data_IF_049153803036
#
_entry.id   IF_049153803036
#
_cell.length_a   1.000
_cell.length_b   1.000
_cell.length_c   1.000
_cell.angle_alpha   90.00
_cell.angle_beta   90.00
_cell.angle_gamma   90.00
#
_symmetry.space_group_name_H-M   'P 1'
#
loop_
_entity.id
_entity.type
_entity.pdbx_description
1 polymer ?
#
# COMPACT_ATOMS: atom_id res chain seq x y z
N UNK A 1 13.77 -7.78 -21.97
CA UNK A 1 12.47 -7.75 -20.97
C UNK A 1 13.32 -7.18 -19.72
N UNK A 2 12.38 -6.63 -19.00
CA UNK A 2 12.73 -5.91 -17.66
C UNK A 2 12.55 -6.03 -16.79
N UNK A 3 13.73 -7.51 -15.65
CA UNK A 3 13.71 -7.62 -14.30
C UNK A 3 13.82 -7.13 -13.29
N UNK A 4 13.72 -5.76 -13.28
CA UNK A 4 13.91 -4.74 -12.35
C UNK A 4 13.28 -4.18 -11.67
N UNK A 5 11.41 -4.17 -12.44
CA UNK A 5 10.86 -3.34 -11.85
C UNK A 5 11.23 -2.04 -12.46
N UNK A 6 11.97 -1.74 -12.94
CA UNK A 6 12.63 -0.14 -13.86
C UNK A 6 12.63 -0.19 -15.58
N UNK A 7 11.46 -0.15 -15.96
CA UNK A 7 11.08 -0.48 -17.76
C UNK A 7 12.60 -0.17 -18.37
N UNK A 8 13.30 1.01 -17.83
CA UNK A 8 15.03 1.55 -18.58
C UNK A 8 16.33 0.30 -18.51
N UNK A 9 15.84 -0.49 -17.37
CA UNK A 9 16.71 -1.30 -16.59
C UNK A 9 17.04 -2.43 -17.27
N UNK A 10 18.15 -2.85 -17.78
CA UNK A 10 18.51 -3.83 -18.51
C UNK A 10 19.29 -4.99 -18.00
N UNK A 11 19.31 -5.96 -16.94
CA UNK A 11 20.42 -6.54 -16.53
C UNK A 11 20.93 -7.75 -17.01
N UNK A 12 22.48 -7.90 -17.46
CA UNK A 12 23.24 -8.56 -18.48
C UNK A 12 23.11 -10.03 -17.77
N UNK A 13 23.16 -10.19 -16.48
CA UNK A 13 23.78 -11.08 -16.00
C UNK A 13 23.04 -12.05 -15.08
N UNK A 14 21.66 -11.98 -14.89
CA UNK A 14 20.49 -12.70 -14.17
C UNK A 14 19.93 -13.41 -15.11
N UNK A 15 19.90 -15.40 -14.38
CA UNK A 15 19.21 -16.10 -15.49
C UNK A 15 18.11 -16.06 -15.57
N UNK A 16 17.35 -15.40 -16.34
CA UNK A 16 16.19 -15.40 -16.96
C UNK A 16 15.66 -16.96 -16.84
N UNK A 17 15.49 -18.03 -16.34
CA UNK A 17 15.14 -19.25 -16.25
C UNK A 17 14.75 -19.70 -15.11
N UNK A 18 14.60 -18.83 -14.27
CA UNK A 18 14.04 -19.54 -12.63
C UNK A 18 12.68 -19.53 -13.09
N UNK A 19 12.61 -20.88 -12.52
CA UNK A 19 10.96 -21.27 -12.64
C UNK A 19 10.14 -20.09 -11.85
N UNK A 20 8.87 -20.68 -12.22
CA UNK A 20 7.56 -19.54 -11.84
C UNK A 20 7.13 -20.17 -10.92
N UNK A 21 7.30 -20.09 -9.27
CA UNK A 21 6.60 -21.13 -8.54
C UNK A 21 5.45 -20.27 -8.31
N UNK A 22 4.47 -20.86 -7.79
CA UNK A 22 3.01 -20.16 -7.45
C UNK A 22 3.29 -20.93 -6.08
N UNK A 23 3.08 -20.57 -5.24
CA UNK A 23 2.74 -20.57 -3.78
C UNK A 23 1.85 -20.93 -2.84
N UNK A 24 0.95 -21.77 -2.61
CA UNK A 24 -0.15 -21.72 -1.97
C UNK A 24 -0.40 -21.04 -0.75
N UNK A 25 -1.54 -20.18 -1.12
CA UNK A 25 -2.11 -18.80 -0.21
C UNK A 25 -2.66 -19.08 0.67
N UNK A 26 -2.00 -19.07 1.53
CA UNK A 26 -2.84 -19.66 3.70
C UNK A 26 -3.94 -18.38 3.75
N UNK A 27 -5.09 -18.79 2.91
CA UNK A 27 -5.98 -17.94 2.60
C UNK A 27 -6.62 -18.21 4.43
N UNK A 28 -6.77 -17.34 4.76
CA UNK A 28 -7.50 -17.99 6.37
C UNK A 28 -9.07 -17.92 5.56
N UNK A 29 -9.29 -18.76 6.82
CA UNK A 29 -10.61 -19.06 6.21
C UNK A 29 -11.92 -18.46 6.41
N UNK A 30 -11.28 -17.03 7.27
CA UNK A 30 -12.22 -15.79 7.12
C UNK A 30 -12.52 -15.25 6.17
N UNK A 31 -13.18 -15.81 5.25
CA UNK A 31 -13.79 -14.95 4.24
C UNK A 31 -14.76 -14.07 4.35
N UNK A 32 -14.64 -12.96 5.10
CA UNK A 32 -15.55 -11.63 5.38
C UNK A 32 -16.22 -11.55 4.24
N UNK A 33 -17.66 -12.10 3.96
CA UNK A 33 -18.49 -11.61 2.57
C UNK A 33 -18.68 -10.18 2.65
N UNK A 34 -18.65 -9.08 3.68
CA UNK A 34 -19.11 -8.08 3.69
C UNK A 34 -17.88 -7.03 3.51
N UNK A 35 -16.41 -7.79 3.43
CA UNK A 35 -15.38 -7.11 2.94
C UNK A 35 -15.64 -5.88 1.48
N UNK A 36 -15.09 -5.06 1.49
CA UNK A 36 -15.44 -4.46 0.24
C UNK A 36 -13.88 -4.26 -1.07
N UNK A 37 -13.84 -3.85 -1.66
CA UNK A 37 -12.58 -3.54 -2.57
C UNK A 37 -12.84 -2.22 -3.46
N UNK A 38 -12.42 -0.93 -3.77
CA UNK A 38 -12.27 -0.14 -4.31
C UNK A 38 -11.32 0.60 -5.46
N UNK A 39 -11.49 0.52 -6.92
CA UNK A 39 -10.70 1.07 -7.38
C UNK A 39 -10.98 2.49 -7.76
N UNK A 40 -10.28 3.34 -6.90
CA UNK A 40 -10.55 4.56 -6.68
C UNK A 40 -9.50 5.61 -6.32
N UNK A 41 -10.06 6.71 -6.46
CA UNK A 41 -8.61 7.91 -5.53
C UNK A 41 -9.23 7.84 -3.72
N UNK A 42 -8.19 7.99 -3.17
CA UNK A 42 -8.81 8.11 -1.67
C UNK A 42 -9.11 9.10 -1.10
N UNK A 43 -8.79 10.36 -1.63
CA UNK A 43 -9.72 11.63 -1.34
C UNK A 43 -10.57 12.10 -2.15
N UNK A 44 -11.59 11.07 -2.74
CA UNK A 44 -12.85 11.13 -3.35
C UNK A 44 -13.92 10.02 -2.99
N UNK A 45 -13.01 8.52 -2.39
CA UNK A 45 -14.07 7.56 -1.59
C UNK A 45 -13.91 8.34 -0.55
N UNK A 46 -13.22 8.87 0.60
CA UNK A 46 -12.99 9.33 1.82
C UNK A 46 -14.53 10.19 2.35
N UNK A 47 -14.42 10.99 1.14
CA UNK A 47 -16.17 11.74 1.42
C UNK A 47 -17.40 11.17 1.56
N UNK A 48 -17.20 9.57 0.94
CA UNK A 48 -18.78 8.74 1.50
C UNK A 48 -18.57 8.07 1.95
N UNK A 49 -17.71 7.37 2.40
CA UNK A 49 -17.31 6.25 3.52
C UNK A 49 -17.04 6.70 5.17
N UNK A 50 -17.34 6.07 6.17
CA UNK A 50 -17.12 5.98 7.54
C UNK A 50 -16.47 4.70 7.87
N UNK A 51 -15.51 4.78 8.68
CA UNK A 51 -15.32 3.73 9.65
C UNK A 51 -14.73 4.04 10.98
N UNK A 52 -13.74 2.91 11.75
CA UNK A 52 -13.50 2.84 12.83
C UNK A 52 -12.09 3.34 12.98
N UNK A 53 -11.47 2.19 11.89
CA UNK A 53 -10.10 3.30 11.70
C UNK A 53 -9.72 3.35 9.90
N UNK A 54 -9.13 4.09 10.01
CA UNK A 54 -8.45 4.75 8.57
C UNK A 54 -7.20 4.59 9.15
N UNK A 55 -7.09 3.43 7.82
CA UNK A 55 -5.10 3.34 7.69
C UNK A 55 -4.73 3.87 6.60
N UNK A 56 -3.40 4.77 6.63
CA UNK A 56 -3.11 5.75 5.32
C UNK A 56 -1.82 5.45 5.52
N UNK A 57 -1.27 4.60 4.36
CA UNK A 57 0.00 4.62 4.03
C UNK A 57 0.36 5.13 2.34
N UNK A 58 0.32 6.46 2.00
CA UNK A 58 0.37 7.24 0.62
C UNK A 58 1.63 6.80 0.39
N UNK A 59 1.92 7.29 -1.16
CA UNK A 59 3.10 7.49 -1.59
C UNK A 59 4.26 8.32 -0.79
N UNK A 60 4.89 8.44 -0.36
CA UNK A 60 6.15 9.22 0.33
C UNK A 60 6.92 10.00 -0.42
N UNK A 61 7.69 9.59 -1.97
CA UNK A 61 8.35 9.99 -2.40
C UNK A 61 7.77 10.36 -3.85
N UNK A 62 8.89 10.87 -4.59
CA UNK A 62 8.66 11.11 -5.97
C UNK A 62 8.31 9.75 -7.22
N UNK A 63 8.75 8.99 -6.85
CA UNK A 63 8.61 7.63 -7.67
C UNK A 63 7.21 7.39 -7.60
N UNK A 64 6.48 7.91 -8.96
CA UNK A 64 4.79 7.15 -9.08
C UNK A 64 4.70 5.70 -9.49
N UNK A 65 3.67 5.05 -8.56
CA UNK A 65 3.68 3.56 -8.83
C UNK A 65 3.03 3.33 -10.77
N UNK A 66 2.59 4.38 -11.17
CA UNK A 66 1.91 4.25 -12.57
C UNK A 66 3.69 3.98 -13.49
N UNK A 67 4.63 4.56 -13.05
CA UNK A 67 6.22 4.55 -13.88
C UNK A 67 6.17 3.06 -13.46
N UNK A 68 6.36 2.39 -12.65
CA UNK A 68 6.55 1.20 -12.33
C UNK A 68 5.86 -0.30 -12.70
N UNK A 69 4.43 0.05 -12.87
CA UNK A 69 3.83 -0.81 -13.26
C UNK A 69 2.57 -0.62 -14.51
N UNK A 70 2.66 0.57 -15.05
CA UNK A 70 2.04 0.91 -16.88
C UNK A 70 2.31 -0.48 -17.90
N UNK A 71 3.12 -0.47 -17.49
CA UNK A 71 3.72 -1.65 -18.92
C UNK A 71 2.91 -2.86 -18.11
N UNK A 72 2.82 -3.32 -17.16
CA UNK A 72 2.25 -4.51 -16.52
C UNK A 72 0.85 -4.67 -16.81
N UNK A 73 -0.07 -3.29 -16.89
CA UNK A 73 -1.05 -2.93 -16.71
C UNK A 73 -1.58 -2.76 -18.20
N UNK A 74 -0.77 -2.42 -19.11
CA UNK A 74 -0.81 -2.27 -20.62
C UNK A 74 -0.93 -3.74 -21.24
N UNK A 75 -0.37 -4.54 -20.46
CA UNK A 75 -0.16 -6.07 -20.69
C UNK A 75 -1.39 -6.37 -20.40
N UNK A 76 -1.76 -6.39 -19.46
CA UNK A 76 -2.96 -7.14 -18.49
C UNK A 76 -4.51 -6.97 -19.27
N UNK A 77 -4.29 -5.45 -19.88
CA UNK A 77 -5.24 -4.83 -20.65
C UNK A 77 -5.41 -5.21 -22.36
N UNK A 78 -4.26 -5.71 -22.53
CA UNK A 78 -3.96 -5.89 -23.71
C UNK A 78 -3.63 -4.25 -24.76
N UNK A 79 -3.66 -3.35 -23.97
CA UNK A 79 -3.14 -2.33 -24.67
C UNK A 79 -1.99 -1.69 -25.38
N UNK A 80 -2.14 -1.15 -26.56
CA UNK A 80 -0.73 -0.50 -26.63
C UNK A 80 -1.09 0.92 -26.65
N UNK A 81 -0.44 1.73 -26.19
CA UNK A 81 -0.67 3.08 -26.06
C UNK A 81 0.25 4.05 -27.00
N UNK A 82 0.16 4.75 -27.62
CA UNK A 82 1.02 5.69 -28.48
C UNK A 82 2.33 5.73 -27.18
N UNK A 83 3.36 5.87 -27.93
CA UNK A 83 4.71 6.11 -27.27
C UNK A 83 5.32 7.58 -27.60
N UNK A 84 6.00 7.73 -27.11
CA UNK A 84 6.93 9.69 -27.29
C UNK A 84 8.60 9.33 -26.94
N UNK A 85 9.01 10.25 -27.55
CA UNK A 85 10.40 10.19 -27.50
C UNK A 85 11.47 8.70 -27.88
N UNK A 86 12.59 9.03 -27.16
CA UNK A 86 13.65 8.18 -27.34
C UNK A 86 13.50 6.91 -27.21
N UNK A 87 13.27 7.14 -25.74
CA UNK A 87 12.60 6.21 -25.12
C UNK A 87 11.38 5.14 -24.78
N UNK A 88 10.52 5.79 -25.97
CA UNK A 88 9.20 4.72 -26.27
C UNK A 88 8.41 4.76 -24.85
N UNK A 89 8.57 5.90 -24.47
CA UNK A 89 7.19 6.05 -23.20
C UNK A 89 5.83 6.22 -23.73
N UNK A 90 4.83 5.87 -23.09
CA UNK A 90 3.72 6.42 -23.45
C UNK A 90 3.20 7.92 -22.11
N UNK A 91 2.44 8.59 -22.37
CA UNK A 91 1.73 9.54 -21.89
C UNK A 91 1.59 8.86 -20.43
N UNK A 92 1.61 9.39 -18.99
CA UNK A 92 1.22 8.72 -17.95
C UNK A 92 1.07 10.11 -17.14
N UNK A 93 0.22 10.83 -17.21
CA UNK A 93 -0.03 12.93 -16.55
C UNK A 93 -1.23 12.27 -16.35
N UNK A 94 -2.05 11.36 -16.67
CA UNK A 94 -3.81 10.90 -16.28
C UNK A 94 -3.40 9.80 -14.79
N UNK A 95 -1.87 9.28 -14.71
CA UNK A 95 -1.93 8.40 -13.64
C UNK A 95 -0.71 8.58 -12.53
N UNK A 96 -1.00 9.98 -12.19
CA UNK A 96 0.34 10.38 -11.33
C UNK A 96 -0.81 10.43 -10.23
N UNK A 97 -0.04 10.31 -9.03
CA UNK A 97 -0.50 10.88 -7.62
C UNK A 97 0.34 12.00 -7.43
N UNK A 98 -0.82 12.21 -7.06
CA UNK A 98 -0.37 14.03 -5.90
C UNK A 98 0.32 13.67 -5.28
N UNK A 99 0.37 12.86 -4.36
CA UNK A 99 1.08 12.32 -3.00
C UNK A 99 2.73 12.11 -3.67
N UNK A 100 2.73 11.82 -4.82
CA UNK A 100 4.35 11.65 -5.56
C UNK A 100 4.54 13.31 -5.97
N UNK A 101 4.06 14.33 -5.71
CA UNK A 101 4.69 15.98 -5.84
C UNK A 101 4.08 16.71 -4.86
N UNK A 102 4.53 17.89 -5.58
CA UNK A 102 4.40 19.21 -4.13
C UNK A 102 3.13 19.53 -3.78
N UNK A 103 2.03 18.60 -4.45
CA UNK A 103 0.60 19.29 -3.74
C UNK A 103 0.60 17.90 -2.97
N UNK A 104 1.52 17.14 -2.42
CA UNK A 104 1.40 15.84 -1.11
C UNK A 104 0.24 16.68 0.28
N UNK A 105 1.33 17.43 0.44
CA UNK A 105 0.82 17.85 1.73
C UNK A 105 -0.82 18.71 1.58
N UNK A 106 -0.99 18.76 0.61
CA UNK A 106 -2.58 19.55 0.19
C UNK A 106 -3.40 18.32 0.34
N UNK A 107 -3.19 17.23 -0.43
CA UNK A 107 -3.67 16.32 -1.06
C UNK A 107 -3.63 15.69 0.73
N UNK A 108 -2.93 15.46 1.67
CA UNK A 108 -2.86 14.66 2.85
C UNK A 108 -3.87 15.43 3.40
N UNK A 109 -3.69 16.80 3.98
CA UNK A 109 -4.85 17.79 4.67
C UNK A 109 -6.20 17.83 4.07
N UNK A 110 -6.61 17.32 2.80
CA UNK A 110 -7.98 17.31 2.40
C UNK A 110 -8.34 15.62 2.56
N UNK A 111 -7.79 14.47 2.98
CA UNK A 111 -7.76 13.59 2.79
C UNK A 111 -8.48 13.34 4.31
N UNK A 112 -7.38 14.18 4.95
CA UNK A 112 -7.69 13.76 6.89
C UNK A 112 -9.05 14.74 7.29
N UNK A 113 -9.09 15.88 6.71
CA UNK A 113 -10.39 17.14 6.65
C UNK A 113 -11.73 16.06 6.77
N UNK A 114 -11.66 14.93 5.51
CA UNK A 114 -13.06 14.68 5.45
C UNK A 114 -12.83 13.06 5.86
N UNK A 115 -12.14 12.37 6.61
CA UNK A 115 -11.67 11.13 7.45
C UNK A 115 -13.02 11.25 8.46
N UNK A 116 -13.52 9.81 8.35
CA UNK A 116 -14.91 10.50 9.31
C UNK A 116 -14.53 8.49 9.56
N UNK A 117 -13.71 8.52 11.00
CA UNK A 117 -13.72 8.07 11.58
C UNK A 117 -13.09 7.87 13.17
N UNK A 118 -12.97 7.42 14.18
CA UNK A 118 -12.51 7.06 15.52
C UNK A 118 -11.00 7.34 15.32
N UNK A 119 -9.85 6.72 14.65
CA UNK A 119 -8.61 6.81 14.83
C UNK A 119 -8.66 6.58 13.37
N UNK A 120 -7.01 7.40 13.23
CA UNK A 120 -6.38 7.57 12.08
C UNK A 120 -5.41 7.20 11.99
N UNK A 121 -4.65 5.78 11.61
CA UNK A 121 -3.40 5.49 11.25
C UNK A 121 -2.37 5.90 9.83
N UNK A 122 -1.45 6.58 10.31
CA UNK A 122 -0.40 6.98 9.22
C UNK A 122 1.15 6.50 9.48
N UNK A 123 0.91 6.02 8.43
CA UNK A 123 2.69 5.09 8.36
C UNK A 123 3.45 6.30 7.46
N UNK A 124 4.10 6.59 7.71
CA UNK A 124 5.24 7.57 7.07
C UNK A 124 6.60 7.13 7.27
N UNK A 125 7.95 7.73 6.63
CA UNK A 125 9.31 7.74 6.54
C UNK A 125 9.70 9.04 7.10
N UNK A 126 11.02 9.02 7.66
CA UNK A 126 11.43 10.28 8.30
C UNK A 126 12.47 10.90 6.95
N UNK A 127 12.43 10.83 5.18
CA UNK A 127 12.68 11.01 5.25
C UNK A 127 12.95 12.47 4.01
N UNK A 128 11.75 13.20 4.67
CA UNK A 128 11.38 14.40 4.30
C UNK A 128 12.79 15.75 3.98
N UNK A 129 13.48 15.44 4.62
CA UNK A 129 14.80 16.30 4.39
C UNK A 129 16.25 15.48 4.41
N UNK A 130 15.94 14.11 3.98
CA UNK A 130 17.34 13.17 3.77
C UNK A 130 17.12 12.43 2.69
N UNK A 131 17.99 12.27 2.16
CA UNK A 131 18.36 11.94 0.36
C UNK A 131 18.31 12.34 -0.66
N UNK A 132 18.10 11.95 -1.84
CA UNK A 132 18.52 12.76 -2.81
C UNK A 132 16.93 13.14 -3.26
N UNK A 133 16.70 14.26 -4.38
CA UNK A 133 15.56 14.56 -4.73
C UNK A 133 14.04 13.62 -5.25
N UNK A 134 14.90 12.43 -5.34
CA UNK A 134 13.92 11.52 -5.99
C UNK A 134 13.42 10.44 -4.67
N UNK A 135 14.18 10.16 -3.74
CA UNK A 135 13.71 9.23 -1.95
C UNK A 135 13.37 10.40 -1.02
N UNK A 136 13.28 12.15 -1.02
CA UNK A 136 13.08 12.85 -0.10
C UNK A 136 11.41 12.30 -0.05
N UNK A 137 10.84 12.72 1.18
CA UNK A 137 9.31 12.36 1.64
C UNK A 137 8.86 13.53 1.12
N UNK A 138 7.83 13.68 0.36
CA UNK A 138 7.24 15.09 -0.17
C UNK A 138 6.62 15.52 0.87
N UNK A 139 5.96 15.39 2.20
CA UNK A 139 5.39 15.43 3.56
C UNK A 139 6.00 15.48 4.62
N UNK A 140 6.68 16.87 5.10
CA UNK A 140 7.69 16.62 6.16
C UNK A 140 6.81 15.75 7.76
N UNK A 141 7.26 15.91 8.80
CA UNK A 141 6.55 15.29 9.71
C UNK A 141 6.21 16.20 10.34
N UNK A 142 6.61 17.67 10.27
CA UNK A 142 5.96 18.64 11.27
C UNK A 142 4.57 18.97 10.33
N UNK A 143 4.20 19.05 8.97
CA UNK A 143 3.04 18.90 8.38
C UNK A 143 2.27 17.98 8.92
N UNK A 144 2.62 16.71 8.98
CA UNK A 144 1.83 15.38 9.21
C UNK A 144 0.95 15.68 10.27
N UNK A 145 2.09 15.97 11.70
CA UNK A 145 1.62 16.37 12.96
C UNK A 145 0.76 17.81 13.49
N UNK A 146 0.78 18.79 12.22
CA UNK A 146 -0.01 19.68 12.27
C UNK A 146 -1.35 19.40 11.76
N UNK A 147 -1.24 19.20 10.84
CA UNK A 147 -2.62 18.18 10.14
C UNK A 147 -3.35 16.97 10.86
N UNK A 148 -2.44 16.31 11.53
CA UNK A 148 -3.17 15.31 12.29
C UNK A 148 -3.54 15.94 13.65
N UNK A 149 -3.05 16.60 14.36
CA UNK A 149 -3.46 17.66 15.85
C UNK A 149 -4.79 18.26 15.57
N UNK A 150 -4.96 18.72 14.07
CA UNK A 150 -6.65 19.03 13.98
C UNK A 150 -7.57 18.33 13.85
N UNK A 151 -7.12 17.23 13.79
CA UNK A 151 -8.49 16.06 14.05
C UNK A 151 -8.51 15.25 15.31
N UNK A 152 -7.72 15.46 16.43
CA UNK A 152 -7.64 14.93 17.19
C UNK A 152 -6.23 14.43 18.54
N UNK A 153 -6.00 13.68 19.12
CA UNK A 153 -4.71 13.49 20.19
C UNK A 153 -3.94 12.78 19.21
N UNK A 154 -2.58 12.74 19.24
CA UNK A 154 -1.45 12.30 17.96
C UNK A 154 -0.44 11.91 18.96
N UNK A 155 -0.43 10.10 18.80
CA UNK A 155 0.60 9.92 19.34
C UNK A 155 1.71 9.43 17.94
N UNK A 156 2.82 9.39 18.52
CA UNK A 156 4.11 8.88 17.40
C UNK A 156 4.68 7.86 17.71
N UNK A 157 5.00 6.39 16.90
CA UNK A 157 5.54 5.33 17.39
C UNK A 157 6.66 5.53 16.20
N UNK A 158 8.00 5.14 16.56
CA UNK A 158 9.12 5.23 15.88
C UNK A 158 10.04 3.92 15.25
N UNK A 159 10.36 2.90 14.26
CA UNK A 159 11.20 1.76 14.06
C UNK A 159 12.33 2.25 12.89
N UNK A 160 13.59 2.00 13.72
CA UNK A 160 15.15 1.53 12.73
C UNK A 160 13.80 1.08 11.57
N UNK A 161 14.47 1.19 10.45
CA UNK A 161 14.38 0.75 9.11
C UNK A 161 15.44 0.09 7.95
N UNK A 162 15.90 -0.53 7.89
CA UNK A 162 17.36 -0.71 7.22
C UNK A 162 16.30 0.02 5.46
N UNK A 163 17.16 0.66 4.72
CA UNK A 163 16.95 0.68 3.64
C UNK A 163 17.66 -0.15 2.63
N UNK A 164 16.73 -0.38 1.62
CA UNK A 164 17.01 -1.16 0.44
C UNK A 164 18.43 -0.09 0.05
N UNK A 165 19.51 -0.51 -0.17
CA UNK A 165 20.49 0.43 -1.04
C UNK A 165 20.97 -0.40 -2.14
N UNK A 166 20.21 0.29 -3.42
CA UNK A 166 20.93 -0.12 -4.91
C UNK A 166 22.22 0.41 -5.21
N UNK A 167 23.25 1.17 -3.94
CA UNK A 167 23.82 2.26 -4.22
C UNK A 167 24.92 2.96 -2.99
N UNK A 168 25.82 3.44 -3.23
CA UNK A 168 26.72 3.95 -2.61
C UNK A 168 26.28 4.88 -0.92
N UNK A 169 25.20 5.30 -1.11
CA UNK A 169 24.65 6.09 -0.20
C UNK A 169 24.27 5.24 1.23
N UNK A 170 25.18 5.53 2.00
CA UNK A 170 24.61 5.24 3.49
C UNK A 170 23.71 6.02 4.25
N UNK A 171 22.71 6.01 4.83
CA UNK A 171 21.36 6.94 5.10
C UNK A 171 21.22 6.46 6.66
N UNK A 172 21.86 7.52 7.23
CA UNK A 172 22.23 7.17 9.53
C UNK A 172 20.86 7.41 9.32
N UNK A 173 20.39 6.87 10.55
CA UNK A 173 19.03 7.38 11.10
C UNK A 173 17.62 7.19 9.95
N UNK A 174 17.68 6.53 9.47
CA UNK A 174 15.97 5.65 8.67
C UNK A 174 15.49 5.36 9.15
N UNK A 175 14.23 6.20 9.63
CA UNK A 175 13.80 5.20 10.46
C UNK A 175 12.01 5.53 10.06
N UNK A 176 11.31 4.48 10.01
CA UNK A 176 9.59 4.39 10.01
C UNK A 176 8.66 4.94 10.93
N UNK A 177 7.90 5.84 10.56
CA UNK A 177 7.03 6.18 11.51
C UNK A 177 5.52 5.60 11.94
N UNK A 178 4.73 5.56 12.47
CA UNK A 178 3.68 5.21 12.62
C UNK A 178 2.59 6.74 13.44
N UNK A 179 2.30 7.18 13.13
CA UNK A 179 1.12 8.85 13.75
C UNK A 179 0.16 7.77 13.98
N UNK A 180 -0.21 7.66 15.40
CA UNK A 180 -2.34 7.40 15.74
C UNK A 180 -2.25 8.39 16.35
N UNK A 181 -3.64 9.35 15.57
CA UNK A 181 -4.13 10.06 15.78
C UNK A 181 -5.94 9.43 16.36
N UNK A 182 -6.03 10.07 18.06
CA UNK A 182 -7.39 9.45 18.11
C UNK A 182 -8.27 10.69 17.85
N UNK A 183 -9.08 10.53 17.16
CA UNK A 183 -10.41 11.57 16.90
C UNK A 183 -11.46 11.66 17.70
N UNK A 184 -12.17 11.00 18.57
CA UNK A 184 -12.84 11.00 19.59
C UNK A 184 -12.04 10.44 20.73
N UNK A 185 -12.40 11.80 22.03
CA UNK A 185 -11.73 12.08 23.10
C UNK A 185 -12.48 10.79 23.82
N UNK A 186 -11.96 9.29 24.10
CA UNK A 186 -12.29 8.34 24.54
C UNK A 186 -10.88 8.15 25.73
N UNK A 187 -10.93 8.41 27.04
CA UNK A 187 -9.87 8.06 28.09
C UNK A 187 -9.92 6.61 28.57
N UNK A 188 -9.11 5.53 27.55
CA UNK A 188 -8.82 4.58 27.91
C UNK A 188 -8.27 3.29 27.10
N UNK A 189 -7.02 3.87 27.98
CA UNK A 189 -5.68 3.04 27.44
C UNK A 189 -5.71 1.49 27.37
N UNK A 190 -6.66 0.61 27.93
CA UNK A 190 -7.00 -0.43 27.88
C UNK A 190 -7.73 -1.13 26.43
N UNK A 191 -8.01 -0.11 25.32
CA UNK A 191 -8.29 -0.47 23.92
C UNK A 191 -7.45 -1.20 23.21
N UNK A 192 -6.05 -1.26 23.47
CA UNK A 192 -5.39 -1.12 22.33
C UNK A 192 -5.10 -3.18 22.21
N UNK A 193 -4.92 -4.18 21.40
CA UNK A 193 -4.97 -5.00 21.23
C UNK A 193 -3.49 -5.37 21.68
N UNK A 194 -2.75 -6.54 22.99
CA UNK A 194 -2.29 -7.60 22.98
C UNK A 194 -2.09 -8.51 22.44
N UNK A 195 -1.02 -8.45 21.78
CA UNK A 195 -0.82 -9.87 20.38
C UNK A 195 -0.40 -11.02 21.78
N UNK A 196 -1.25 -12.16 21.38
CA UNK A 196 -0.94 -13.41 21.20
C UNK A 196 0.50 -13.57 20.77
N UNK A 197 1.47 -14.18 21.58
CA UNK A 197 2.63 -14.45 20.88
C UNK A 197 2.94 -15.48 19.98
N UNK A 198 2.38 -15.77 19.17
CA UNK A 198 2.69 -16.69 17.64
C UNK A 198 1.32 -16.25 16.52
N UNK A 199 1.04 -15.08 16.45
CA UNK A 199 0.21 -14.96 15.35
C UNK A 199 0.80 -15.15 13.88
N UNK A 200 0.79 -16.14 13.46
CA UNK A 200 1.09 -15.85 12.18
C UNK A 200 0.03 -14.58 10.78
N UNK A 201 1.14 -14.13 10.48
CA UNK A 201 0.90 -13.19 9.12
C UNK A 201 0.32 -13.29 8.08
N UNK A 202 -0.35 -13.13 7.25
CA UNK A 202 -0.46 -14.16 5.77
C UNK A 202 0.38 -13.22 4.87
N UNK A 203 1.08 -13.10 4.07
CA UNK A 203 1.79 -12.41 3.05
C UNK A 203 1.04 -12.62 2.04
N UNK A 204 0.75 -11.24 1.18
CA UNK A 204 0.37 -11.28 0.17
C UNK A 204 1.06 -11.71 -1.11
N UNK A 205 0.77 -12.41 -2.12
CA UNK A 205 1.00 -13.27 -2.73
C UNK A 205 1.83 -11.96 -4.07
N UNK A 206 1.11 -10.74 -4.15
CA UNK A 206 1.54 -9.66 -5.00
C UNK A 206 2.97 -9.30 -3.76
N UNK A 207 3.78 -9.39 -5.06
CA UNK A 207 5.20 -8.32 -4.28
C UNK A 207 5.12 -6.82 -4.73
N UNK A 208 4.49 -5.89 -4.44
CA UNK A 208 4.35 -5.05 -4.26
C UNK A 208 5.24 -3.56 -3.65
N UNK A 209 5.83 -2.97 -4.24
CA UNK A 209 6.77 -1.79 -3.81
C UNK A 209 5.86 -1.16 -2.70
N UNK A 210 6.33 -0.73 -1.61
CA UNK A 210 6.42 -0.77 0.05
C UNK A 210 5.41 -1.19 0.69
N UNK A 211 5.51 -2.75 0.44
CA UNK A 211 4.73 -3.52 1.44
C UNK A 211 4.86 -3.29 2.82
N UNK A 212 3.71 -3.35 3.54
CA UNK A 212 4.08 -3.33 5.12
C UNK A 212 4.31 -4.86 5.70
N UNK A 213 4.46 -5.44 5.24
CA UNK A 213 4.11 -6.58 5.56
C UNK A 213 5.00 -7.33 6.75
N UNK A 214 6.84 -6.20 6.81
CA UNK A 214 8.02 -6.40 7.68
C UNK A 214 7.05 -5.62 9.24
N UNK A 215 6.36 -4.76 8.78
CA UNK A 215 5.54 -4.13 10.09
C UNK A 215 4.19 -4.53 10.58
N UNK A 216 3.87 -5.58 10.41
CA UNK A 216 2.32 -6.12 10.89
C UNK A 216 2.40 -6.23 12.18
N UNK A 217 3.39 -6.97 12.89
CA UNK A 217 3.74 -7.12 14.19
C UNK A 217 3.79 -5.61 15.05
N UNK A 218 4.39 -4.61 14.49
CA UNK A 218 3.65 -3.46 15.28
C UNK A 218 2.51 -2.59 14.81
N UNK A 219 2.46 -2.91 14.27
CA UNK A 219 0.62 -2.34 13.34
C UNK A 219 -0.25 -2.67 14.11
N UNK A 220 -0.32 -4.24 13.85
CA UNK A 220 -1.29 -4.89 14.94
C UNK A 220 -1.88 -4.62 16.46
N UNK A 221 -0.30 -4.44 17.24
CA UNK A 221 -0.49 -3.59 18.42
C UNK A 221 -1.12 -2.21 18.99
N UNK A 222 -1.17 -1.53 17.64
CA UNK A 222 -1.99 -0.37 17.94
C UNK A 222 -3.30 -0.28 17.04
N UNK A 223 -3.59 -1.54 16.95
CA UNK A 223 -5.06 -1.62 16.64
C UNK A 223 -6.10 -1.88 17.71
N UNK A 224 -7.27 -1.02 17.57
CA UNK A 224 -7.77 -1.45 18.97
C UNK A 224 -8.31 -3.07 18.83
N UNK A 225 -9.33 -3.53 20.05
CA UNK A 225 -9.21 -5.25 19.96
C UNK A 225 -10.55 -5.32 19.01
N UNK A 226 -11.53 -4.12 19.53
CA UNK A 226 -12.82 -4.55 18.47
C UNK A 226 -13.14 -4.09 17.24
N UNK A 227 -12.77 -3.86 16.38
CA UNK A 227 -12.94 -3.07 14.89
C UNK A 227 -14.29 -3.88 14.15
N UNK A 228 -15.40 -2.56 13.88
CA UNK A 228 -16.42 -3.37 13.32
C UNK A 228 -16.10 -2.85 11.43
N UNK A 229 -15.48 -1.55 11.25
CA UNK A 229 -15.33 -0.98 10.00
C UNK A 229 -14.11 -0.48 9.89
N UNK A 230 -12.49 -1.28 8.73
CA UNK A 230 -11.48 -0.72 8.94
C UNK A 230 -11.45 -0.33 7.40
N UNK A 231 -10.72 0.88 7.16
CA UNK A 231 -10.25 1.00 6.10
C UNK A 231 -8.57 1.48 5.36
N UNK A 232 -8.47 0.52 4.58
CA UNK A 232 -7.06 0.59 4.31
C UNK A 232 -7.19 1.57 2.79
N UNK A 233 -6.52 2.38 2.97
CA UNK A 233 -7.00 3.97 1.53
C UNK A 233 -5.43 3.58 0.36
N UNK A 234 -4.50 3.12 0.74
CA UNK A 234 -3.45 3.00 0.01
C UNK A 234 -3.14 1.80 -0.33
N UNK A 235 -3.73 0.63 -0.22
CA UNK A 235 -3.86 -1.03 -0.02
C UNK A 235 -2.82 -1.71 -0.54
N UNK A 236 -2.51 -0.98 -1.59
CA UNK A 236 -1.18 -1.79 -2.14
C UNK A 236 -1.26 -3.23 -2.39
N UNK A 237 -0.85 -4.15 -2.45
CA UNK A 237 -0.57 -5.66 -2.01
C UNK A 237 -1.76 -6.42 -1.03
N UNK A 238 -2.15 -5.39 -0.33
CA UNK A 238 -3.61 -5.62 0.21
C UNK A 238 -2.81 -6.29 2.13
N UNK A 239 -1.26 -6.00 1.80
CA UNK A 239 -0.84 -7.08 3.07
C UNK A 239 -1.49 -6.51 4.65
N UNK A 240 -1.86 -5.32 4.79
CA UNK A 240 -2.31 -4.87 6.01
C UNK A 240 -3.72 -5.37 6.19
N UNK A 241 -4.88 -4.83 5.09
CA UNK A 241 -6.08 -5.43 4.88
C UNK A 241 -6.16 -6.65 5.79
N UNK A 242 -5.52 -7.72 4.83
CA UNK A 242 -5.75 -9.01 5.25
C UNK A 242 -5.55 -9.55 6.55
N UNK A 243 -4.82 -8.90 7.60
CA UNK A 243 -4.11 -9.05 8.76
C UNK A 243 -5.07 -8.78 9.63
N UNK A 244 -5.98 -7.72 9.16
CA UNK A 244 -7.03 -6.58 10.22
C UNK A 244 -8.04 -7.91 10.89
N UNK A 245 -7.97 -7.84 11.54
CA UNK A 245 -9.56 -8.42 13.20
C UNK A 245 -10.24 -7.61 12.52
N UNK A 246 -11.07 -7.60 11.70
CA UNK A 246 -12.50 -6.65 11.76
C UNK A 246 -13.83 -7.54 11.26
N UNK A 247 -14.50 -6.52 11.60
CA UNK A 247 -16.37 -6.98 10.44
C UNK A 247 -16.24 -6.99 9.56
N UNK A 248 -16.32 -5.96 8.97
CA UNK A 248 -15.52 -5.13 7.68
C UNK A 248 -14.20 -4.84 7.44
N UNK A 249 -13.25 -5.17 6.18
CA UNK A 249 -12.58 -4.58 6.09
C UNK A 249 -12.90 -3.49 4.36
N UNK A 250 -12.73 -2.41 3.99
CA UNK A 250 -12.69 -1.76 2.74
C UNK A 250 -11.05 -1.62 2.23
N UNK A 251 -10.74 -1.65 1.27
CA UNK A 251 -9.25 -1.81 0.74
C UNK A 251 -9.81 -0.61 -0.85
N UNK A 252 -8.84 0.31 -0.50
CA UNK A 252 -8.62 1.11 -1.69
C UNK A 252 -7.25 1.49 -2.31
N UNK A 253 -7.29 1.25 -3.73
CA UNK A 253 -6.35 1.66 -4.46
C UNK A 253 -7.10 2.26 -5.70
N UNK A 254 -5.79 3.00 -6.01
CA UNK A 254 -6.00 3.45 -7.57
C UNK A 254 -5.43 2.27 -8.98
N UNK A 255 -4.89 1.81 -8.99
CA UNK A 255 -4.27 1.30 -9.57
C UNK A 255 -5.12 -0.10 -9.74
N UNK A 256 -6.20 0.12 -11.41
CA UNK A 256 -6.84 -1.27 -11.85
C UNK A 256 -7.05 -2.60 -11.45
N UNK A 257 -5.61 -2.90 -12.24
CA UNK A 257 -5.13 -4.10 -11.90
C UNK A 257 -4.96 -5.00 -11.39
N UNK A 258 -4.05 -4.06 -9.79
CA UNK A 258 -4.45 -4.22 -8.84
C UNK A 258 -5.72 -4.93 -7.73
N UNK A 259 -6.41 -3.93 -7.59
CA UNK A 259 -7.67 -4.43 -7.95
C UNK A 259 -8.50 -5.21 -8.32
N UNK A 260 -8.54 -5.05 -9.58
CA UNK A 260 -8.89 -6.77 -10.01
C UNK A 260 -8.11 -7.86 -9.86
N UNK A 261 -7.00 -7.73 -9.49
CA UNK A 261 -6.24 -9.59 -9.11
C UNK A 261 -6.71 -9.63 -6.67
N UNK A 262 -6.77 -8.38 -6.34
CA UNK A 262 -7.69 -8.73 -5.29
C UNK A 262 -9.06 -8.99 -5.07
N UNK A 263 -9.65 -8.43 -6.48
CA UNK A 263 -10.91 -9.06 -6.52
C UNK A 263 -11.29 -10.40 -6.85
N UNK A 264 -10.22 -10.94 -7.89
CA UNK A 264 -9.98 -12.37 -8.20
C UNK A 264 -9.95 -13.17 -6.64
N UNK A 265 -8.79 -12.98 -6.34
CA UNK A 265 -8.42 -13.56 -4.84
C UNK A 265 -10.18 -13.73 -4.11
N UNK A 266 -10.45 -12.83 -4.01
CA UNK A 266 -11.96 -12.63 -3.21
C UNK A 266 -12.99 -13.70 -3.49
N UNK A 267 -12.97 -13.49 -4.57
CA UNK A 267 -13.92 -13.82 -5.32
C UNK A 267 -13.98 -15.97 -5.94
N UNK A 268 -12.69 -16.11 -5.75
CA UNK A 268 -12.27 -17.32 -6.65
C UNK A 268 -11.35 -18.58 -5.42
N UNK A 269 -11.38 -19.53 -5.39
CA UNK A 269 -10.58 -20.68 -5.05
C UNK A 269 -9.18 -20.50 -5.34
N UNK A 270 -8.37 -20.70 -4.56
CA UNK A 270 -6.86 -20.88 -5.24
C UNK A 270 -6.89 -22.15 -6.27
N UNK A 271 -7.21 -23.32 -6.11
CA UNK A 271 -7.36 -24.30 -7.09
C UNK A 271 -7.80 -23.64 -8.84
N UNK A 272 -9.53 -22.96 -8.34
CA UNK A 272 -9.53 -22.15 -9.80
C UNK A 272 -9.05 -21.28 -10.24
N UNK A 273 -8.32 -20.71 -10.15
CA UNK A 273 -7.28 -19.46 -10.30
C UNK A 273 -5.65 -20.24 -11.06
N UNK A 274 -5.05 -21.15 -10.39
CA UNK A 274 -4.03 -22.27 -10.79
C UNK A 274 -4.76 -22.38 -12.45
N UNK A 275 -5.67 -23.79 -11.57
CA UNK A 275 -6.43 -24.39 -13.08
C UNK A 275 -6.16 -23.70 -14.45
N UNK A 276 -7.00 -22.21 -14.35
CA UNK A 276 -7.11 -21.11 -15.75
C UNK A 276 -5.80 -20.96 -15.60
N UNK A 277 -4.40 -20.42 -14.81
CA UNK A 277 -3.52 -19.97 -15.37
C UNK A 277 -2.95 -21.22 -16.64
N UNK A 278 -2.47 -22.32 -15.84
CA UNK A 278 -2.35 -23.68 -16.18
C UNK A 278 -2.68 -23.98 -18.20
N UNK A 279 -4.27 -23.71 -18.03
CA UNK A 279 -5.12 -23.95 -19.40
C UNK A 279 -4.32 -22.80 -20.57
N UNK A 280 -4.27 -21.06 -19.73
CA UNK A 280 -3.04 -19.85 -20.38
C UNK A 280 -1.96 -20.30 -20.57
N UNK A 281 -1.29 -21.11 -19.82
CA UNK A 281 -0.21 -21.58 -20.21
C UNK A 281 0.19 -22.63 -21.08
N UNK A 282 -0.72 -23.54 -21.24
CA UNK A 282 -0.95 -24.45 -22.43
C UNK A 282 -1.41 -24.27 -23.43
N UNK A 283 -2.56 -22.98 -23.64
CA UNK A 283 -2.62 -22.69 -25.32
C UNK A 283 -1.36 -21.51 -25.97
N UNK A 284 -0.50 -21.04 -24.77
CA UNK A 284 0.80 -20.03 -25.37
C UNK A 284 1.90 -20.92 -25.54
N UNK A 285 1.85 -22.17 -25.31
CA UNK A 285 3.80 -22.68 -25.15
C UNK A 285 3.00 -23.56 -26.53
#
# INVERSE_FOLDING_TARGET
ANTVGHYDAYRKKQNLQDNFEMFDLDISKNQNIKNEIYNMDSNELVKKIKADIAYIDPPYNSRQYGDAYHLLENVAEWKKPKVYGVAKKMDRSNIKSNYCTNKAANAFKDLIKYCDCKYIIVSYNNMGQKGNSRSQAKISDTEILEILSQKGKVKVFEKNFNFFTTGKTNIEDHKERLFLCEVCEQEDEEHFCKIENNQKFAKSPLNYVGGKYKLLEQLTKRFPKEINTFIDYFCGGGNVGVNVKANKVIAVDKEKCLINVLNLFKTYSYTKIINKLDKIILEYN
#
